data_IF_810310952513
#
_entry.id   IF_810310952513
#
_cell.length_a   1.000
_cell.length_b   1.000
_cell.length_c   1.000
_cell.angle_alpha   90.00
_cell.angle_beta   90.00
_cell.angle_gamma   90.00
#
_symmetry.space_group_name_H-M   'P 1'
#
loop_
_entity.id
_entity.type
_entity.pdbx_description
1 polymer ?
#
# COMPACT_ATOMS: atom_id res chain seq x y z
N UNK A 1 7.57 10.02 6.81
CA UNK A 1 8.23 10.60 7.67
C UNK A 1 8.04 11.85 8.62
N UNK A 2 7.79 11.52 10.09
CA UNK A 2 7.58 12.44 11.07
C UNK A 2 8.58 13.11 11.51
N UNK A 3 8.57 14.21 11.31
CA UNK A 3 9.49 15.11 11.54
C UNK A 3 9.22 16.36 12.72
N UNK A 4 10.45 16.84 13.69
CA UNK A 4 10.39 17.72 14.36
C UNK A 4 11.36 18.99 14.50
N UNK A 5 10.81 19.80 13.64
CA UNK A 5 12.20 20.98 13.33
C UNK A 5 12.44 20.52 11.62
N UNK A 6 13.36 20.51 11.73
CA UNK A 6 14.47 19.82 10.74
C UNK A 6 14.82 18.52 11.05
N UNK A 7 14.51 18.07 11.99
CA UNK A 7 14.90 16.59 11.63
C UNK A 7 14.13 15.67 11.67
N UNK A 8 14.32 14.49 11.20
CA UNK A 8 13.79 13.41 11.00
C UNK A 8 13.36 12.35 12.31
N UNK A 9 12.32 12.60 12.64
CA UNK A 9 11.92 11.91 13.67
C UNK A 9 12.02 10.00 13.47
N UNK A 10 10.83 9.89 12.61
CA UNK A 10 10.70 8.44 12.43
C UNK A 10 10.57 8.15 11.03
N UNK A 11 11.16 6.83 10.60
CA UNK A 11 11.41 5.88 9.25
C UNK A 11 10.59 5.68 9.56
N UNK A 12 10.06 4.75 7.96
CA UNK A 12 9.31 3.15 7.91
C UNK A 12 9.89 2.84 6.82
N UNK A 13 10.60 1.28 7.21
CA UNK A 13 11.28 0.51 6.82
C UNK A 13 10.84 -0.87 6.39
N UNK A 14 10.81 -1.03 4.99
CA UNK A 14 10.26 -2.72 4.73
C UNK A 14 10.91 -3.62 5.24
N UNK A 15 10.97 -4.90 6.56
CA UNK A 15 11.09 -5.57 7.14
C UNK A 15 12.61 -6.16 6.81
N UNK A 16 12.55 -6.44 5.35
CA UNK A 16 13.62 -7.16 5.08
C UNK A 16 15.11 -6.48 4.49
N UNK A 17 14.50 -4.75 5.00
CA UNK A 17 15.49 -3.92 4.75
C UNK A 17 15.96 -3.55 5.71
N UNK A 18 14.69 -3.22 6.91
CA UNK A 18 15.13 -3.45 8.22
C UNK A 18 16.24 -4.35 8.84
N UNK A 19 16.20 -5.39 8.38
CA UNK A 19 16.98 -6.84 9.00
C UNK A 19 18.46 -6.53 8.01
N UNK A 20 18.47 -5.73 6.78
CA UNK A 20 19.63 -5.69 6.06
C UNK A 20 20.65 -4.10 7.27
N UNK A 21 19.81 -2.96 7.23
CA UNK A 21 20.16 -2.08 8.08
C UNK A 21 20.84 -2.65 9.59
N UNK A 22 20.22 -3.50 10.35
CA UNK A 22 20.44 -3.98 11.39
C UNK A 22 21.83 -4.70 11.48
N UNK A 23 21.95 -5.65 9.84
CA UNK A 23 22.86 -6.47 10.28
C UNK A 23 24.33 -6.08 9.72
N UNK A 24 24.16 -4.87 9.39
CA UNK A 24 25.48 -4.23 8.70
C UNK A 24 25.45 -2.91 10.13
N UNK A 25 26.48 -2.76 10.65
CA UNK A 25 26.38 -2.14 12.13
C UNK A 25 26.92 -1.23 12.20
N UNK A 26 26.67 0.00 10.96
CA UNK A 26 26.43 1.03 10.18
C UNK A 26 26.09 1.76 9.70
N UNK A 27 25.61 2.70 11.38
CA UNK A 27 24.90 3.83 11.26
C UNK A 27 25.21 5.02 10.01
N UNK A 28 26.76 5.32 9.75
CA UNK A 28 27.06 6.07 8.99
C UNK A 28 26.17 5.70 7.75
N UNK A 29 26.21 4.37 7.36
CA UNK A 29 25.94 4.13 5.98
C UNK A 29 24.43 4.55 5.53
N UNK A 30 23.62 4.02 6.52
CA UNK A 30 21.97 4.60 7.07
C UNK A 30 21.92 5.93 6.74
N UNK A 31 23.02 6.75 7.28
CA UNK A 31 22.42 8.51 7.40
C UNK A 31 22.66 8.58 5.41
N UNK A 32 23.28 8.22 4.89
CA UNK A 32 24.00 8.82 3.56
C UNK A 32 22.75 7.67 2.54
N UNK A 33 22.10 6.87 3.12
CA UNK A 33 20.82 6.52 1.95
C UNK A 33 19.72 7.21 2.47
N UNK A 34 19.22 8.08 3.56
CA UNK A 34 18.39 8.98 4.28
C UNK A 34 19.02 10.51 3.16
N UNK A 35 20.12 10.68 2.64
CA UNK A 35 20.23 11.63 2.17
C UNK A 35 20.46 11.75 0.67
N UNK A 36 20.52 10.89 -0.11
CA UNK A 36 20.19 10.54 -0.85
C UNK A 36 19.10 11.13 -2.15
N UNK A 37 19.45 12.32 -2.48
CA UNK A 37 18.71 13.38 -3.44
C UNK A 37 17.86 12.65 -4.18
N UNK A 38 18.44 10.88 -4.56
CA UNK A 38 16.94 10.24 -5.14
C UNK A 38 16.31 9.54 -4.78
N UNK A 39 16.05 9.77 -3.25
CA UNK A 39 15.16 9.32 -2.03
C UNK A 39 13.41 9.71 -2.51
N UNK A 40 12.79 9.14 -3.23
CA UNK A 40 12.02 9.76 -3.08
C UNK A 40 10.66 9.61 -1.85
N UNK A 41 10.60 10.83 -1.49
CA UNK A 41 9.36 11.12 -0.61
C UNK A 41 8.28 10.95 -0.53
N UNK A 42 7.24 9.94 -0.17
CA UNK A 42 5.82 9.55 -0.37
C UNK A 42 5.23 9.94 0.76
N UNK A 43 4.13 10.71 0.83
CA UNK A 43 3.33 11.14 1.86
C UNK A 43 2.77 10.04 1.82
N UNK A 44 2.73 9.67 4.13
CA UNK A 44 1.85 8.59 4.50
C UNK A 44 0.76 8.39 3.97
N UNK A 45 0.17 9.01 3.82
CA UNK A 45 -1.13 8.72 3.66
C UNK A 45 -1.25 8.37 2.02
N UNK A 46 -0.79 8.86 1.28
CA UNK A 46 -1.25 8.73 0.00
C UNK A 46 -0.58 7.39 -0.33
N UNK A 47 1.21 6.57 0.54
CA UNK A 47 1.53 5.68 0.35
C UNK A 47 0.42 4.20 1.02
N UNK A 48 -0.31 4.89 2.55
CA UNK A 48 -1.19 3.76 2.87
C UNK A 48 -2.30 3.46 1.50
N UNK A 49 -3.27 5.21 0.78
CA UNK A 49 -4.08 4.44 -0.08
C UNK A 49 -3.72 3.59 -0.85
N UNK A 50 -2.36 3.87 -1.94
CA UNK A 50 -1.60 2.98 -2.77
C UNK A 50 -1.52 1.56 -2.33
N UNK A 51 -0.96 1.29 -1.06
CA UNK A 51 -0.96 0.20 -0.27
C UNK A 51 -2.40 -1.16 -0.61
N UNK A 52 -3.30 -0.20 -0.43
CA UNK A 52 -4.35 -0.96 -0.19
C UNK A 52 -5.38 -1.19 -1.41
N UNK A 53 -4.64 -0.29 -2.75
CA UNK A 53 -5.43 -0.83 -4.02
C UNK A 53 -4.21 -1.86 -4.70
N UNK A 54 -2.82 -1.69 -4.34
CA UNK A 54 -2.28 -3.29 -4.37
C UNK A 54 -2.90 -4.59 -3.61
N UNK A 55 -3.31 -4.39 -2.79
CA UNK A 55 -4.09 -5.37 -1.27
C UNK A 55 -4.53 -5.99 -2.61
N UNK A 56 -5.94 -5.06 -2.59
CA UNK A 56 -6.93 -5.43 -3.62
C UNK A 56 -6.57 -6.53 -4.55
N UNK A 57 -5.52 -5.72 -5.63
CA UNK A 57 -5.37 -6.45 -7.28
C UNK A 57 -4.63 -7.57 -6.56
N UNK A 58 -3.80 -7.87 -5.58
CA UNK A 58 -3.07 -8.88 -5.49
C UNK A 58 -4.44 -10.37 -4.70
N UNK A 59 -5.10 -10.48 -3.66
CA UNK A 59 -6.22 -10.90 -3.51
C UNK A 59 -6.89 -11.29 -4.83
N UNK A 60 -7.35 -10.61 -5.33
CA UNK A 60 -7.90 -10.41 -6.72
C UNK A 60 -7.61 -11.56 -7.47
N UNK A 61 -6.29 -11.22 -7.78
CA UNK A 61 -5.42 -12.26 -8.81
C UNK A 61 -5.05 -13.86 -7.76
N UNK A 62 -4.91 -13.86 -6.90
CA UNK A 62 -5.34 -14.83 -5.71
C UNK A 62 -6.25 -15.95 -5.87
N UNK A 63 -7.68 -14.82 -6.15
CA UNK A 63 -9.14 -15.63 -6.28
C UNK A 63 -8.90 -15.91 -7.77
N UNK A 64 -8.15 -15.86 -8.43
CA UNK A 64 -8.21 -16.17 -9.99
C UNK A 64 -9.07 -15.35 -10.91
N UNK A 65 -9.36 -14.30 -10.63
CA UNK A 65 -10.37 -13.03 -11.28
C UNK A 65 -9.63 -12.07 -11.82
N UNK A 66 -10.62 -11.86 -13.04
CA UNK A 66 -10.05 -10.79 -13.82
C UNK A 66 -10.83 -9.61 -12.82
N UNK A 67 -10.64 -8.12 -13.53
CA UNK A 67 -11.14 -6.65 -13.01
C UNK A 67 -12.43 -7.31 -13.37
N UNK A 68 -12.95 -7.15 -14.63
CA UNK A 68 -14.35 -7.51 -14.98
C UNK A 68 -14.94 -7.99 -14.41
N UNK A 69 -15.00 -9.72 -13.85
CA UNK A 69 -15.30 -10.89 -13.13
C UNK A 69 -15.48 -10.16 -11.84
N UNK A 70 -14.66 -9.59 -10.87
CA UNK A 70 -14.65 -9.01 -9.75
C UNK A 70 -16.05 -7.95 -9.90
N UNK A 71 -15.68 -6.77 -10.99
CA UNK A 71 -16.74 -6.04 -11.34
C UNK A 71 -17.98 -6.63 -11.52
N UNK A 72 -18.38 -7.35 -12.11
CA UNK A 72 -19.31 -8.33 -12.44
C UNK A 72 -20.10 -8.70 -10.79
N UNK A 73 -19.06 -9.59 -10.09
CA UNK A 73 -19.70 -9.65 -8.79
C UNK A 73 -20.31 -8.71 -7.96
N UNK A 74 -19.39 -7.71 -7.61
CA UNK A 74 -19.91 -6.08 -7.11
C UNK A 74 -20.84 -5.28 -8.16
N UNK A 75 -21.56 -5.77 -8.89
CA UNK A 75 -22.42 -5.12 -9.79
C UNK A 75 -21.83 -3.39 -9.73
N UNK A 76 -20.83 -3.80 -10.34
CA UNK A 76 -20.45 -2.55 -10.98
C UNK A 76 -19.87 -2.30 -12.33
N UNK A 77 -19.60 -1.31 -12.65
CA UNK A 77 -18.15 -1.24 -13.81
C UNK A 77 -16.89 -1.68 -13.77
N UNK A 78 -16.35 -2.18 -14.64
CA UNK A 78 -14.98 -2.63 -14.21
C UNK A 78 -14.03 -1.45 -14.43
N UNK A 79 -14.50 -0.61 -14.88
CA UNK A 79 -13.95 1.31 -14.64
C UNK A 79 -13.52 1.27 -13.37
N UNK A 80 -15.05 0.69 -12.47
CA UNK A 80 -14.48 1.10 -11.47
C UNK A 80 -13.64 0.29 -10.49
N UNK A 81 -13.48 -0.71 -10.83
CA UNK A 81 -12.44 -1.73 -9.85
C UNK A 81 -11.33 -1.41 -10.24
N UNK A 82 -10.77 -0.82 -11.32
CA UNK A 82 -9.59 -0.69 -12.29
C UNK A 82 -9.13 0.85 -11.73
N UNK A 83 -9.96 2.05 -11.49
CA UNK A 83 -9.94 2.80 -10.30
C UNK A 83 -9.28 2.30 -9.40
N UNK A 84 -10.05 1.68 -7.94
CA UNK A 84 -10.11 1.48 -7.12
C UNK A 84 -8.57 0.65 -6.72
N UNK A 85 -8.29 -0.04 -7.84
CA UNK A 85 -6.82 -0.68 -7.67
C UNK A 85 -5.65 -0.23 -8.22
N UNK A 86 -5.70 1.02 -8.81
CA UNK A 86 -4.67 2.01 -9.08
C UNK A 86 -4.96 3.49 -7.89
N UNK A 87 -5.87 3.89 -7.71
CA UNK A 87 -6.06 5.07 -6.74
C UNK A 87 -6.97 4.87 -5.85
N UNK A 88 -6.91 4.04 -4.65
CA UNK A 88 -8.41 4.21 -4.29
C UNK A 88 -8.47 5.08 -3.00
N UNK A 89 -8.05 5.93 -3.18
CA UNK A 89 -8.31 7.68 -2.15
C UNK A 89 -9.81 8.11 -2.14
N UNK A 90 -10.41 7.24 -3.18
CA UNK A 90 -11.95 7.39 -2.28
C UNK A 90 -12.88 6.36 -2.51
N UNK A 91 -12.15 5.12 -1.82
CA UNK A 91 -12.80 4.09 -1.55
C UNK A 91 -13.46 4.21 -0.37
N UNK A 92 -14.47 4.40 0.00
CA UNK A 92 -15.25 3.96 1.49
C UNK A 92 -14.97 2.76 1.78
N UNK A 93 -14.95 2.67 3.41
CA UNK A 93 -15.03 1.62 4.74
C UNK A 93 -15.90 0.38 3.80
N UNK A 94 -17.53 0.88 3.29
CA UNK A 94 -18.05 0.03 3.01
C UNK A 94 -17.88 -0.79 2.02
N UNK A 95 -16.99 0.08 0.99
CA UNK A 95 -16.74 -0.18 -0.47
C UNK A 95 -15.47 -2.18 -0.27
N UNK A 96 -14.60 -0.87 0.62
CA UNK A 96 -13.75 -2.05 0.72
C UNK A 96 -14.40 -3.31 0.98
N UNK A 97 -15.15 -3.28 2.46
CA UNK A 97 -16.28 -4.64 2.77
C UNK A 97 -16.41 -5.78 1.60
N UNK A 98 -17.61 -4.91 0.82
CA UNK A 98 -17.99 -5.48 -0.38
C UNK A 98 -16.88 -6.41 -0.65
N UNK A 99 -15.89 -5.25 -1.32
CA UNK A 99 -14.53 -6.09 -1.84
C UNK A 99 -13.88 -7.07 -1.37
N UNK A 100 -14.14 -7.15 -0.12
CA UNK A 100 -13.59 -8.23 0.95
C UNK A 100 -14.36 -9.35 0.87
N UNK A 101 -15.92 -9.32 0.71
CA UNK A 101 -16.85 -10.13 0.98
C UNK A 101 -16.47 -11.04 -0.40
N UNK A 102 -16.52 -10.20 -1.22
CA UNK A 102 -16.68 -10.60 -2.68
C UNK A 102 -15.23 -11.47 -3.30
N UNK A 103 -14.18 -11.34 -2.45
CA UNK A 103 -13.10 -11.96 -2.38
C UNK A 103 -12.67 -13.18 -1.78
N UNK A 104 -14.26 -13.29 -0.66
CA UNK A 104 -13.90 -14.14 0.24
C UNK A 104 -12.44 -13.90 1.34
N UNK A 105 -11.85 -13.04 1.34
CA UNK A 105 -11.16 -12.13 2.51
C UNK A 105 -11.61 -11.28 3.51
N UNK A 106 -11.00 -11.07 4.74
CA UNK A 106 -10.84 -10.46 6.11
C UNK A 106 -10.78 -8.57 5.32
N UNK A 107 -12.01 -7.79 5.57
CA UNK A 107 -11.16 -6.81 5.11
C UNK A 107 -9.84 -6.28 5.67
N UNK A 108 -9.39 -6.84 6.70
CA UNK A 108 -7.86 -6.08 7.02
C UNK A 108 -6.74 -6.53 6.41
N UNK A 109 -6.83 -8.05 5.61
CA UNK A 109 -6.04 -7.74 4.75
C UNK A 109 -6.23 -7.36 3.53
N UNK A 110 -7.28 -6.10 2.85
CA UNK A 110 -7.00 -5.06 2.27
C UNK A 110 -6.66 -3.81 2.24
N UNK A 111 -6.48 -3.53 3.65
CA UNK A 111 -5.96 -2.67 4.51
C UNK A 111 -4.77 -2.45 4.94
#
# INVERSE_FOLDING_TARGET
MIVEGDEPTHVLVPVNEYDRLIAASMVPEAIAILEDKTTQWIDFDDWKLQLAGERIAKARKAAGLTQKQLAARLKVPQSQISRIERNPDRTTVRTLKRIAKALGVDVRALL
#
